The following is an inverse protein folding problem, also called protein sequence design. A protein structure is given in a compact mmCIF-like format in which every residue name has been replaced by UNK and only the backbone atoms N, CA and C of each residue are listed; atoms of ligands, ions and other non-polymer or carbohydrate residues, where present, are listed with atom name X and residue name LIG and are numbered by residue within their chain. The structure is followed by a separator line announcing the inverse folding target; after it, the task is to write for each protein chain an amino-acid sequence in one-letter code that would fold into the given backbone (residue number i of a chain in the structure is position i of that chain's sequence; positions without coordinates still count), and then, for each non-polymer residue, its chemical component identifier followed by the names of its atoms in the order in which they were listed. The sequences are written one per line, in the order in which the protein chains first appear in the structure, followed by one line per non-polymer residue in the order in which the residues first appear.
data_IF_267056861022
#
_entry.id   IF_267056861022
#
_cell.length_a   1.000
_cell.length_b   1.000
_cell.length_c   1.000
_cell.angle_alpha   90.00
_cell.angle_beta   90.00
_cell.angle_gamma   90.00
#
_symmetry.space_group_name_H-M   'P 1'
#
loop_
_entity.id
_entity.type
_entity.pdbx_description
1 polymer ?
#
# COMPACT_ATOMS: atom_id res chain seq x y z
N UNK A 1 12.19 12.33 6.36
CA UNK A 1 12.56 11.11 5.59
C UNK A 1 12.03 11.96 3.83
N UNK A 2 12.93 11.65 2.75
CA UNK A 2 12.43 12.22 1.34
C UNK A 2 10.82 11.63 0.83
N UNK A 3 10.36 12.01 1.36
CA UNK A 3 8.60 11.71 0.88
C UNK A 3 8.21 11.79 -0.34
N UNK A 4 9.23 12.76 -1.18
CA UNK A 4 8.71 12.45 -2.86
C UNK A 4 9.66 10.99 -3.31
N UNK A 5 10.75 10.95 -2.94
CA UNK A 5 11.48 10.01 -3.42
C UNK A 5 10.89 8.42 -3.14
N UNK A 6 11.05 7.35 -4.43
CA UNK A 6 10.57 6.27 -4.36
C UNK A 6 11.58 5.12 -4.57
N UNK A 7 12.97 5.81 -4.45
CA UNK A 7 13.74 4.43 -4.03
C UNK A 7 14.17 3.36 -3.34
N UNK A 8 13.02 3.58 -2.51
CA UNK A 8 13.09 2.43 -1.19
C UNK A 8 12.03 1.56 -1.44
N UNK A 9 11.18 1.83 -2.63
CA UNK A 9 9.38 1.13 -2.67
C UNK A 9 9.61 -0.11 -3.88
N UNK A 10 9.20 -1.26 -3.28
CA UNK A 10 9.36 -2.78 -3.72
C UNK A 10 8.08 -3.28 -4.39
N UNK A 11 7.69 -2.27 -5.69
CA UNK A 11 6.63 -2.72 -6.12
C UNK A 11 6.23 -4.03 -6.22
N UNK A 12 5.31 -4.62 -6.57
CA UNK A 12 5.00 -5.92 -7.15
C UNK A 12 3.18 -5.80 -7.95
N UNK A 13 3.43 -6.40 -9.09
CA UNK A 13 2.25 -6.54 -10.15
C UNK A 13 1.77 -7.82 -10.11
N UNK A 14 0.50 -8.55 -9.91
CA UNK A 14 0.00 -9.63 -10.19
C UNK A 14 -1.02 -9.21 -11.33
N UNK A 15 -1.15 -10.91 -12.25
CA UNK A 15 -2.07 -10.75 -13.39
C UNK A 15 -3.08 -11.81 -13.44
N UNK A 16 -3.95 -11.62 -12.65
CA UNK A 16 -5.27 -12.62 -12.63
C UNK A 16 -6.02 -12.86 -13.92
N UNK A 17 -6.49 -14.03 -14.03
CA UNK A 17 -7.44 -14.29 -15.35
C UNK A 17 -8.69 -15.15 -14.72
N UNK A 18 -9.67 -14.38 -15.60
CA UNK A 18 -10.71 -15.17 -14.89
C UNK A 18 -11.80 -14.26 -14.15
N UNK A 19 -12.70 -15.39 -13.59
CA UNK A 19 -13.83 -14.58 -12.83
C UNK A 19 -12.94 -14.15 -11.37
N UNK A 20 -13.12 -12.82 -11.34
CA UNK A 20 -12.32 -12.16 -9.89
C UNK A 20 -13.63 -11.78 -9.21
N UNK A 21 -13.92 -12.86 -8.01
CA UNK A 21 -14.74 -12.54 -6.76
C UNK A 21 -13.80 -10.72 -5.66
N UNK A 22 -14.33 -10.14 -6.23
CA UNK A 22 -13.48 -8.92 -5.54
C UNK A 22 -14.06 -8.84 -4.12
N UNK A 23 -15.33 -9.27 -3.42
CA UNK A 23 -15.14 -9.28 -2.12
C UNK A 23 -14.10 -10.22 -1.29
N UNK A 24 -14.14 -11.32 -2.06
CA UNK A 24 -13.26 -12.58 -1.24
C UNK A 24 -11.75 -11.35 -1.56
N UNK A 25 -11.17 -10.91 -2.35
CA UNK A 25 -9.98 -10.24 -2.45
C UNK A 25 -9.48 -9.07 -1.78
N UNK A 26 -10.60 -8.52 -1.18
CA UNK A 26 -11.26 -7.09 0.05
C UNK A 26 -10.40 -8.33 1.31
N UNK A 27 -11.05 -9.07 1.52
CA UNK A 27 -11.08 -9.76 2.71
C UNK A 27 -9.92 -10.31 2.73
N UNK A 28 -9.27 -10.74 1.29
CA UNK A 28 -7.92 -11.56 1.86
C UNK A 28 -7.11 -10.22 1.77
N UNK A 29 -7.27 -9.18 1.49
CA UNK A 29 -6.01 -8.20 1.68
C UNK A 29 -6.57 -7.83 3.18
N UNK A 30 -7.44 -8.04 3.96
CA UNK A 30 -7.97 -7.66 5.46
C UNK A 30 -7.00 -8.73 6.15
N UNK A 31 -6.95 -9.77 5.62
CA UNK A 31 -6.05 -10.87 6.10
C UNK A 31 -4.94 -11.08 6.52
N UNK A 32 -4.31 -10.16 5.13
CA UNK A 32 -3.21 -10.30 5.34
C UNK A 32 -2.51 -9.04 6.10
N UNK A 33 -3.33 -7.82 6.09
CA UNK A 33 -2.56 -6.90 6.73
C UNK A 33 -2.89 -7.03 8.51
N UNK A 34 -4.00 -7.74 8.97
CA UNK A 34 -4.28 -8.24 10.33
C UNK A 34 -3.00 -9.24 10.95
N UNK A 35 -2.92 -9.87 9.50
CA UNK A 35 -1.51 -10.97 9.77
C UNK A 35 -0.19 -10.52 10.10
N UNK A 36 0.18 -9.33 9.15
CA UNK A 36 1.01 -8.35 9.43
C UNK A 36 1.23 -7.14 9.63
N UNK A 37 2.23 -7.28 11.16
CA UNK A 37 2.12 -6.20 11.98
C UNK A 37 2.64 -4.67 10.97
N UNK A 38 3.77 -5.15 10.42
CA UNK A 38 4.86 -4.58 9.21
C UNK A 38 3.70 -3.33 8.24
N UNK A 39 2.53 -4.30 8.11
CA UNK A 39 1.68 -3.59 6.61
C UNK A 39 0.97 -2.55 7.45
N UNK A 40 0.95 -2.53 9.09
CA UNK A 40 0.63 -1.67 9.96
C UNK A 40 0.87 -0.65 10.74
N UNK A 41 1.99 -0.65 10.33
CA UNK A 41 3.20 0.26 11.30
C UNK A 41 3.60 1.18 10.17
N UNK A 42 3.85 3.19 11.27
CA UNK A 42 4.12 4.07 10.83
C UNK A 42 5.43 4.12 11.98
N UNK A 43 6.37 5.74 11.26
CA UNK A 43 7.39 5.97 11.77
C UNK A 43 7.04 7.52 12.51
N UNK A 44 6.25 7.75 13.26
CA UNK A 44 6.60 9.30 14.31
C UNK A 44 7.39 9.51 14.52
N UNK A 45 7.45 10.94 15.05
CA UNK A 45 8.81 11.84 15.79
C UNK A 45 8.35 11.85 16.79
N UNK A 46 8.54 11.53 18.23
CA UNK A 46 8.03 11.68 19.55
C UNK A 46 9.61 12.22 20.14
N UNK A 47 9.72 13.53 20.62
CA UNK A 47 10.98 14.21 21.04
C UNK A 47 11.54 14.59 20.11
N UNK A 48 12.05 14.25 18.55
CA UNK A 48 12.52 14.29 17.70
C UNK A 48 13.57 13.30 17.33
N UNK A 49 12.87 11.95 18.26
CA UNK A 49 13.34 10.72 17.58
C UNK A 49 12.08 9.89 17.17
N UNK A 50 12.37 9.15 15.82
CA UNK A 50 10.84 8.52 15.68
C UNK A 50 10.79 6.74 16.32
N UNK A 51 10.17 6.93 16.64
CA UNK A 51 9.09 5.21 17.22
C UNK A 51 8.59 4.63 16.31
N UNK A 52 8.66 3.27 16.19
CA UNK A 52 7.84 2.45 15.39
C UNK A 52 6.46 2.52 16.22
N UNK A 53 5.48 3.17 15.45
CA UNK A 53 3.63 2.61 15.58
C UNK A 53 3.10 1.71 15.09
N UNK A 54 2.42 0.63 16.08
CA UNK A 54 1.67 -0.35 15.28
C UNK A 54 0.50 0.00 15.26
N UNK A 55 -0.50 0.62 13.69
CA UNK A 55 -1.80 1.01 13.98
C UNK A 55 -2.80 -0.32 14.09
N UNK A 56 -4.17 0.47 14.57
CA UNK A 56 -4.86 -1.35 14.61
C UNK A 56 -5.43 -1.76 13.25
N UNK A 57 -6.19 -2.65 12.63
CA UNK A 57 -6.19 -3.51 11.36
C UNK A 57 -7.60 -2.65 10.92
N UNK A 58 -8.21 -1.97 11.85
CA UNK A 58 -9.25 -0.86 10.83
C UNK A 58 -8.86 0.12 10.37
N UNK A 59 -7.48 1.11 10.97
CA UNK A 59 -7.06 1.91 10.77
C UNK A 59 -6.23 1.72 9.47
N UNK A 60 -5.64 0.74 8.66
CA UNK A 60 -4.51 0.09 8.47
C UNK A 60 -4.94 -0.51 7.00
N UNK A 61 -6.45 -1.11 6.90
CA UNK A 61 -6.54 -2.24 5.81
C UNK A 61 -7.03 -1.11 4.83
N UNK A 62 -5.91 -0.71 3.56
CA UNK A 62 -6.57 0.17 2.30
C UNK A 62 -8.03 -0.27 1.97
N UNK A 63 -8.30 0.80 1.23
CA UNK A 63 -9.58 0.83 0.28
C UNK A 63 -8.91 0.05 -0.97
N UNK A 64 -9.83 -1.14 -1.76
CA UNK A 64 -9.62 -1.75 -2.63
C UNK A 64 -10.12 -0.50 -4.07
N UNK A 65 -9.79 -0.32 -4.71
CA UNK A 65 -10.32 0.38 -5.82
C UNK A 65 -10.49 -0.22 -7.12
N UNK A 66 -11.31 -0.41 -7.77
CA UNK A 66 -11.41 -1.44 -9.10
C UNK A 66 -11.20 -0.20 -9.87
N UNK A 67 -10.57 0.01 -11.51
CA UNK A 67 -10.47 0.78 -12.26
C UNK A 67 -10.40 0.03 -13.87
N UNK A 68 -11.56 0.24 -14.90
CA UNK A 68 -11.47 0.05 -16.23
C UNK A 68 -10.11 0.97 -16.61
N UNK A 69 -9.33 0.54 -17.13
CA UNK A 69 -8.01 1.36 -18.10
C UNK A 69 -8.21 0.66 -19.57
N UNK A 70 -7.68 1.63 -20.38
CA UNK A 70 -7.14 1.62 -22.10
C UNK A 70 -5.90 0.74 -21.77
N UNK A 71 -5.83 -0.75 -22.95
CA UNK A 71 -4.69 -1.01 -23.59
C UNK A 71 -3.79 -0.19 -22.56
N UNK A 72 -3.41 0.97 -23.31
CA UNK A 72 -1.87 1.51 -23.35
C UNK A 72 -2.02 2.72 -21.72
N UNK A 73 -3.01 2.61 -20.84
CA UNK A 73 -2.60 3.22 -19.92
C UNK A 73 -2.38 2.20 -18.43
N UNK A 74 -2.26 0.87 -18.93
CA UNK A 74 -2.03 0.24 -17.95
C UNK A 74 -0.05 0.59 -17.16
N UNK A 75 0.39 0.58 -18.54
CA UNK A 75 1.87 0.47 -17.88
C UNK A 75 2.15 1.67 -17.33
N UNK A 76 1.86 3.07 -18.23
CA UNK A 76 1.78 4.62 -17.48
C UNK A 76 1.22 4.52 -15.68
N UNK A 77 0.13 3.93 -15.67
CA UNK A 77 -0.54 3.27 -14.47
C UNK A 77 0.21 3.31 -13.58
N UNK A 78 0.86 1.83 -13.82
CA UNK A 78 1.87 0.93 -13.08
C UNK A 78 3.30 1.66 -12.31
N UNK A 79 3.54 2.29 -13.69
CA UNK A 79 4.93 3.24 -13.15
C UNK A 79 4.61 4.14 -12.27
N UNK A 80 3.76 4.80 -12.39
CA UNK A 80 3.29 6.18 -11.70
C UNK A 80 3.02 5.47 -10.26
N UNK A 81 2.19 4.44 -9.93
CA UNK A 81 2.14 3.81 -8.97
C UNK A 81 3.61 3.54 -8.31
N UNK A 82 4.52 2.48 -9.07
CA UNK A 82 5.61 2.15 -8.63
C UNK A 82 6.70 3.75 -8.06
N UNK A 83 6.18 4.59 -8.62
CA UNK A 83 7.25 5.84 -8.41
C UNK A 83 7.12 6.89 -7.37
N UNK A 84 5.59 6.68 -6.85
CA UNK A 84 4.67 7.32 -5.94
C UNK A 84 5.47 7.36 -4.46
N UNK A 85 6.30 8.89 -4.09
CA UNK A 85 7.11 8.75 -2.69
C UNK A 85 5.84 9.07 -1.51
N UNK A 86 5.71 8.17 -0.61
CA UNK A 86 5.00 8.28 0.52
C UNK A 86 5.99 8.50 1.66
N UNK A 87 5.31 9.73 2.96
CA UNK A 87 6.00 9.60 4.33
C UNK A 87 5.54 8.58 5.37
N UNK A 88 6.18 7.51 5.10
CA UNK A 88 6.82 6.54 6.91
C UNK A 88 6.08 7.20 7.92
N UNK A 89 6.25 8.87 8.26
CA UNK A 89 5.97 8.99 9.72
C UNK A 89 4.00 8.85 9.61
N UNK A 90 3.48 8.97 8.96
CA UNK A 90 2.16 9.13 8.81
C UNK A 90 1.01 8.09 7.63
N UNK A 91 1.92 7.78 6.80
CA UNK A 91 1.74 6.92 5.50
C UNK A 91 1.86 5.80 6.02
N UNK A 92 0.90 4.52 5.84
CA UNK A 92 1.01 3.37 5.18
C UNK A 92 2.15 2.56 4.37
N UNK A 93 2.64 1.63 4.27
CA UNK A 93 3.77 0.99 2.75
C UNK A 93 2.97 0.74 1.84
#
# INVERSE_FOLDING_TARGET
FDTRSAAYNIPLAVRLTGDLDVTAMQQAIADVVERHETLRTVFPAVGGDPIQQVLTVDEAVPPVREMTLGEDELAERMQRLATTGFDVSVDLP
#
